data_IF_635897466569
#
_entry.id   IF_635897466569
#
_cell.length_a   1.000
_cell.length_b   1.000
_cell.length_c   1.000
_cell.angle_alpha   90.00
_cell.angle_beta   90.00
_cell.angle_gamma   90.00
#
_symmetry.space_group_name_H-M   'P 1'
#
loop_
_entity.id
_entity.type
_entity.pdbx_description
1 polymer ?
#
# COMPACT_ATOMS: atom_id res chain seq x y z
N UNK A 1 32.56 30.21 17.69
CA UNK A 1 31.81 29.64 18.58
C UNK A 1 30.12 30.03 18.32
N UNK A 2 29.68 29.40 17.39
CA UNK A 2 28.42 29.87 17.36
C UNK A 2 27.19 28.60 17.83
N UNK A 3 26.90 28.68 19.10
CA UNK A 3 26.23 27.85 19.33
C UNK A 3 24.38 28.71 20.46
N UNK A 4 23.92 28.97 19.39
CA UNK A 4 22.87 29.33 19.73
C UNK A 4 21.41 28.92 21.17
N UNK A 5 21.22 29.29 21.83
CA UNK A 5 19.94 28.52 23.19
C UNK A 5 18.97 27.93 22.51
N UNK A 6 18.68 26.71 22.77
CA UNK A 6 17.01 26.37 22.21
C UNK A 6 15.91 27.15 23.33
N UNK A 7 14.58 27.72 22.30
CA UNK A 7 14.20 28.57 23.14
C UNK A 7 12.93 27.83 23.35
N UNK A 8 12.14 26.77 22.97
CA UNK A 8 11.40 26.00 23.12
C UNK A 8 11.67 25.33 24.33
N UNK A 9 10.39 25.06 25.38
CA UNK A 9 10.34 23.74 26.13
C UNK A 9 9.86 22.58 25.80
N UNK A 10 10.87 21.73 26.28
CA UNK A 10 10.63 19.84 25.69
C UNK A 10 9.82 19.63 26.50
N UNK A 11 9.34 19.97 27.59
CA UNK A 11 8.42 18.90 28.33
C UNK A 11 7.16 19.46 28.21
N UNK A 12 6.82 20.83 27.43
CA UNK A 12 5.35 21.48 27.48
C UNK A 12 5.23 21.57 25.72
N UNK A 13 6.11 21.40 24.97
CA UNK A 13 5.95 21.05 23.79
C UNK A 13 4.97 20.06 23.13
N UNK A 14 3.80 20.08 22.89
CA UNK A 14 2.95 19.18 22.15
C UNK A 14 2.66 19.25 20.66
N UNK A 15 2.94 17.93 20.44
CA UNK A 15 2.23 17.77 18.75
C UNK A 15 1.43 16.43 18.44
N UNK A 16 1.11 16.63 17.32
CA UNK A 16 0.52 15.46 16.49
C UNK A 16 1.59 14.75 15.80
N UNK A 17 1.81 13.76 15.56
CA UNK A 17 2.69 13.25 14.90
C UNK A 17 1.89 12.53 13.65
N UNK A 18 2.88 12.53 12.47
CA UNK A 18 2.61 11.43 11.31
C UNK A 18 2.65 10.47 11.30
N UNK A 19 2.25 9.34 10.67
CA UNK A 19 2.68 7.97 10.62
C UNK A 19 3.29 7.20 9.67
N UNK A 20 4.31 6.75 8.95
CA UNK A 20 4.43 6.43 7.73
C UNK A 20 4.94 5.08 7.75
N UNK A 21 4.45 4.27 7.39
CA UNK A 21 4.56 2.78 6.96
C UNK A 21 6.35 2.80 5.97
N UNK A 22 7.50 2.71 5.94
CA UNK A 22 8.69 2.66 5.45
C UNK A 22 8.52 1.81 4.08
N UNK A 23 7.69 0.96 3.84
CA UNK A 23 7.55 -0.25 2.87
C UNK A 23 6.91 0.55 1.52
N UNK A 24 6.14 1.32 1.98
CA UNK A 24 5.20 2.39 1.21
C UNK A 24 5.88 3.39 0.93
N UNK A 25 7.10 4.27 0.97
CA UNK A 25 7.96 4.94 0.87
C UNK A 25 8.38 4.82 -1.15
N UNK A 26 8.62 3.59 -1.36
CA UNK A 26 9.22 3.30 -2.91
C UNK A 26 8.34 3.09 -3.67
N UNK A 27 7.75 3.61 -4.75
CA UNK A 27 7.07 3.74 -5.48
C UNK A 27 6.37 1.88 -6.23
N UNK A 28 7.70 1.57 -6.52
CA UNK A 28 7.76 -0.15 -7.09
C UNK A 28 7.46 -1.00 -5.62
N UNK A 29 7.43 -0.65 -4.68
CA UNK A 29 7.07 -1.80 -3.31
C UNK A 29 5.72 -1.36 -3.20
N UNK A 30 4.86 0.06 -3.33
CA UNK A 30 3.65 0.35 -3.33
C UNK A 30 2.81 -0.49 -4.47
N UNK A 31 3.15 -0.05 -5.56
CA UNK A 31 2.67 -1.54 -7.04
C UNK A 31 2.60 -2.72 -6.89
N UNK A 32 4.00 -3.15 -6.20
CA UNK A 32 3.88 -4.46 -5.31
C UNK A 32 2.99 -4.96 -3.76
N UNK A 33 2.52 -4.11 -3.13
CA UNK A 33 1.53 -4.05 -2.30
C UNK A 33 0.53 -3.99 -2.54
N UNK A 34 0.19 -2.85 -3.59
CA UNK A 34 -1.38 -3.20 -4.48
C UNK A 34 -1.46 -4.41 -5.02
N UNK A 35 -0.80 -4.70 -5.66
CA UNK A 35 -1.35 -6.05 -6.41
C UNK A 35 -1.61 -7.18 -5.45
N UNK A 36 -0.80 -7.60 -4.02
CA UNK A 36 -1.10 -8.79 -3.30
C UNK A 36 -1.40 -8.68 -2.64
N UNK A 37 -2.54 -6.91 -2.46
CA UNK A 37 -3.87 -6.48 -2.00
C UNK A 37 -5.00 -6.59 -2.98
N UNK A 38 -4.68 -6.60 -4.46
CA UNK A 38 -5.81 -6.64 -4.97
C UNK A 38 -5.92 -8.41 -4.90
N UNK A 39 -5.00 -9.36 -5.81
CA UNK A 39 -5.13 -11.01 -5.33
C UNK A 39 -5.32 -11.25 -4.16
N UNK A 40 -5.50 -11.02 -3.56
CA UNK A 40 -5.98 -11.22 -2.09
C UNK A 40 -7.49 -10.97 -1.44
N UNK A 41 -7.77 -9.73 -2.31
CA UNK A 41 -9.12 -9.54 -2.79
C UNK A 41 -9.39 -10.48 -3.18
N UNK A 42 -9.22 -10.91 -4.38
CA UNK A 42 -9.74 -11.41 -5.88
C UNK A 42 -9.88 -13.44 -4.94
N UNK A 43 -8.96 -13.67 -4.30
CA UNK A 43 -9.01 -15.31 -3.49
C UNK A 43 -10.21 -14.99 -2.18
N UNK A 44 -10.51 -13.88 -1.06
CA UNK A 44 -11.43 -13.62 -0.30
C UNK A 44 -13.09 -13.64 -1.59
N UNK A 45 -13.11 -13.29 -2.21
CA UNK A 45 -14.41 -13.24 -3.10
C UNK A 45 -14.30 -14.10 -3.53
N UNK A 46 -13.13 -15.11 -4.16
CA UNK A 46 -13.51 -16.74 -4.47
C UNK A 46 -13.74 -17.66 -3.15
N UNK A 47 -13.89 -17.35 -1.84
CA UNK A 47 -14.47 -17.62 -0.53
C UNK A 47 -12.73 -18.75 -0.31
N UNK A 48 -11.86 -18.18 -0.56
CA UNK A 48 -10.30 -18.71 -0.15
C UNK A 48 -9.05 -17.64 0.23
N UNK A 49 -8.66 -17.76 1.74
CA UNK A 49 -7.43 -17.15 1.97
C UNK A 49 -6.73 -17.24 0.86
N UNK A 50 -5.65 -16.22 0.45
CA UNK A 50 -4.67 -16.14 -0.61
C UNK A 50 -3.05 -16.59 0.36
N UNK A 51 -2.60 -17.78 -0.05
CA UNK A 51 -1.45 -18.09 1.10
C UNK A 51 -0.24 -18.20 0.11
N UNK A 52 0.64 -17.47 0.31
CA UNK A 52 2.13 -16.69 -0.53
C UNK A 52 2.95 -18.04 0.10
N UNK A 53 3.11 -18.89 -1.23
CA UNK A 53 4.31 -20.03 -1.00
C UNK A 53 5.60 -19.93 -0.56
N UNK A 54 6.65 -20.88 0.13
CA UNK A 54 8.17 -20.32 0.31
C UNK A 54 8.91 -21.28 -0.32
N UNK A 55 9.56 -20.63 -1.65
CA UNK A 55 10.29 -21.49 -2.61
C UNK A 55 11.56 -20.73 -1.75
N UNK A 56 13.09 -22.09 -1.78
CA UNK A 56 14.29 -21.70 -1.43
C UNK A 56 14.33 -20.88 -0.05
N UNK A 57 13.52 -20.82 0.86
CA UNK A 57 13.52 -20.55 1.94
C UNK A 57 13.27 -18.94 2.01
N UNK A 58 12.97 -18.36 0.58
CA UNK A 58 12.55 -17.08 0.74
C UNK A 58 10.77 -17.20 0.21
N UNK A 59 9.95 -16.12 0.54
CA UNK A 59 8.57 -16.19 -0.12
C UNK A 59 8.71 -15.61 -1.43
N UNK A 60 7.46 -16.62 -2.25
CA UNK A 60 7.55 -16.08 -3.51
C UNK A 60 6.92 -15.12 -3.78
N UNK A 61 8.01 -14.24 -4.59
CA UNK A 61 7.54 -12.57 -5.12
C UNK A 61 6.76 -13.09 -6.28
N UNK A 62 4.88 -13.12 -5.75
CA UNK A 62 4.26 -13.12 -7.00
C UNK A 62 4.09 -12.09 -8.12
N UNK A 63 4.19 -10.69 -7.56
CA UNK A 63 3.96 -9.52 -8.51
C UNK A 63 5.22 -9.79 -9.89
N UNK A 64 6.76 -9.78 -9.09
CA UNK A 64 7.68 -10.23 -10.15
C UNK A 64 7.16 -11.26 -10.95
N UNK A 65 6.79 -12.57 -10.49
CA UNK A 65 6.51 -13.81 -11.03
C UNK A 65 5.40 -13.13 -12.27
N UNK A 66 4.68 -12.79 -12.05
CA UNK A 66 3.14 -12.16 -12.84
C UNK A 66 3.80 -11.25 -13.90
N UNK A 67 4.45 -10.59 -13.61
CA UNK A 67 4.90 -9.72 -14.48
C UNK A 67 6.41 -9.87 -15.37
N UNK A 68 6.94 -10.91 -14.82
CA UNK A 68 7.83 -11.56 -15.59
C UNK A 68 7.12 -12.61 -16.52
N UNK A 69 6.28 -13.69 -16.47
CA UNK A 69 5.13 -14.48 -17.20
C UNK A 69 4.66 -13.58 -17.92
N UNK A 70 4.11 -12.42 -17.82
CA UNK A 70 3.06 -11.53 -18.82
C UNK A 70 3.71 -11.08 -19.88
N UNK A 71 5.33 -11.04 -19.50
CA UNK A 71 5.98 -10.72 -20.40
C UNK A 71 6.48 -11.35 -21.32
N UNK A 72 6.63 -12.74 -21.26
CA UNK A 72 6.79 -13.43 -22.05
C UNK A 72 4.93 -14.33 -22.53
N UNK A 73 4.36 -12.99 -22.47
CA UNK A 73 3.20 -13.65 -23.54
C UNK A 73 1.95 -14.51 -22.21
N UNK A 74 2.06 -14.75 -21.11
CA UNK A 74 1.43 -14.99 -20.09
C UNK A 74 1.86 -16.77 -19.73
N UNK A 75 0.55 -17.32 -18.70
CA UNK A 75 0.81 -18.89 -18.46
C UNK A 75 1.12 -19.64 -20.05
N UNK A 76 0.06 -19.78 -20.44
CA UNK A 76 0.13 -20.81 -21.95
C UNK A 76 1.11 -20.58 -22.81
N UNK A 77 1.61 -19.14 -22.95
CA UNK A 77 2.65 -19.50 -23.95
C UNK A 77 4.45 -19.89 -23.25
N UNK A 78 4.59 -19.28 -21.81
CA UNK A 78 5.63 -19.79 -21.27
C UNK A 78 5.60 -21.38 -20.60
N UNK A 79 4.85 -21.83 -20.59
CA UNK A 79 4.29 -23.31 -20.71
C UNK A 79 4.94 -24.14 -22.02
N UNK A 80 3.98 -23.70 -22.87
CA UNK A 80 4.30 -23.86 -24.44
C UNK A 80 5.82 -24.41 -24.60
N UNK A 81 6.12 -22.90 -24.60
CA UNK A 81 7.94 -22.79 -24.55
C UNK A 81 8.99 -23.58 -23.99
N UNK A 82 8.39 -23.99 -22.77
CA UNK A 82 9.48 -24.35 -21.61
C UNK A 82 10.35 -23.34 -20.74
N UNK A 83 9.91 -22.47 -20.79
CA UNK A 83 10.38 -20.90 -20.51
C UNK A 83 10.30 -21.66 -18.94
N UNK A 84 10.11 -21.56 -18.06
CA UNK A 84 9.62 -22.21 -16.66
C UNK A 84 11.29 -21.56 -16.08
N UNK A 85 11.86 -22.57 -16.15
CA UNK A 85 13.49 -22.71 -15.69
C UNK A 85 14.45 -20.99 -15.86
N UNK A 86 13.93 -20.58 -16.96
CA UNK A 86 14.23 -19.37 -17.69
C UNK A 86 13.21 -17.67 -16.32
N UNK A 87 12.33 -17.88 -15.93
CA UNK A 87 11.83 -17.43 -15.12
C UNK A 87 12.15 -17.49 -13.85
N UNK A 88 12.50 -19.08 -13.24
CA UNK A 88 13.18 -18.73 -12.53
C UNK A 88 14.65 -18.49 -12.00
N UNK A 89 15.20 -18.37 -12.99
CA UNK A 89 16.67 -17.57 -13.42
C UNK A 89 16.53 -15.93 -12.81
N UNK A 90 15.71 -15.63 -13.88
CA UNK A 90 15.34 -14.00 -13.88
C UNK A 90 14.77 -13.71 -12.59
N UNK A 91 14.08 -14.78 -11.42
CA UNK A 91 13.58 -14.28 -10.10
C UNK A 91 14.71 -14.68 -9.49
N UNK A 92 16.21 -14.90 -9.60
CA UNK A 92 16.92 -14.97 -9.10
C UNK A 92 17.36 -16.50 -8.19
N UNK A 93 16.17 -17.34 -8.36
CA UNK A 93 16.73 -18.87 -8.35
C UNK A 93 17.53 -19.49 -8.68
N UNK A 94 18.50 -20.47 -7.91
CA UNK A 94 19.44 -20.84 -8.49
C UNK A 94 19.54 -22.15 -9.58
N UNK A 95 20.22 -22.31 -11.09
CA UNK A 95 19.46 -23.21 -12.05
C UNK A 95 19.96 -24.31 -11.30
N UNK A 96 18.40 -25.76 -12.00
CA UNK A 96 18.95 -26.90 -11.58
C UNK A 96 18.09 -27.68 -10.25
N UNK A 97 17.78 -27.04 -9.50
CA UNK A 97 16.89 -27.33 -8.71
C UNK A 97 15.13 -27.97 -8.55
N UNK A 98 15.03 -28.01 -10.16
CA UNK A 98 13.54 -27.86 -10.68
C UNK A 98 12.31 -26.51 -9.68
N UNK A 99 13.15 -25.90 -9.45
CA UNK A 99 12.59 -24.52 -9.08
C UNK A 99 11.36 -24.42 -10.56
N UNK A 100 11.69 -24.00 -11.87
CA UNK A 100 11.12 -23.78 -13.05
C UNK A 100 9.19 -24.69 -12.91
N UNK A 101 9.57 -25.83 -12.82
CA UNK A 101 8.02 -26.54 -12.43
C UNK A 101 7.96 -25.86 -11.82
N UNK A 102 7.97 -25.86 -9.97
CA UNK A 102 7.95 -25.35 -8.93
C UNK A 102 7.18 -24.07 -9.41
N UNK A 103 7.51 -23.45 -9.47
CA UNK A 103 7.10 -22.04 -9.94
C UNK A 103 5.90 -21.96 -10.89
N UNK A 104 5.75 -23.10 -12.30
CA UNK A 104 4.81 -23.60 -12.53
C UNK A 104 3.88 -23.54 -12.17
N UNK A 105 3.65 -24.95 -11.40
CA UNK A 105 2.52 -25.48 -10.34
C UNK A 105 1.92 -24.14 -9.64
N UNK A 106 3.23 -23.14 -8.92
CA UNK A 106 2.22 -22.22 -7.87
C UNK A 106 1.54 -21.22 -8.88
N UNK A 107 1.88 -20.88 -9.80
CA UNK A 107 1.04 -19.99 -10.94
C UNK A 107 -0.07 -20.31 -11.29
N UNK A 108 0.00 -21.63 -11.60
CA UNK A 108 -1.62 -22.05 -12.46
C UNK A 108 -2.35 -22.34 -11.20
N UNK A 109 -1.84 -22.22 -10.01
CA UNK A 109 -2.59 -22.11 -8.65
C UNK A 109 -3.24 -20.86 -8.31
N UNK A 110 -2.38 -19.98 -8.26
CA UNK A 110 -2.47 -18.46 -7.48
C UNK A 110 -2.80 -17.91 -8.42
N UNK A 111 -1.77 -17.60 -9.60
CA UNK A 111 -1.97 -16.27 -10.21
C UNK A 111 -2.61 -16.74 -11.57
N UNK A 112 -2.71 -18.26 -12.05
CA UNK A 112 -3.82 -18.17 -13.60
C UNK A 112 -4.77 -17.77 -13.20
N UNK A 113 -5.92 -18.04 -12.32
CA UNK A 113 -6.82 -17.82 -12.40
C UNK A 113 -7.32 -15.81 -12.19
N UNK A 114 -6.46 -15.51 -11.11
CA UNK A 114 -6.23 -13.92 -11.47
C UNK A 114 -5.48 -13.21 -12.93
N UNK A 115 -5.07 -14.03 -13.58
CA UNK A 115 -4.64 -13.25 -14.82
C UNK A 115 -5.74 -13.82 -15.62
N UNK A 116 -6.44 -14.75 -15.68
CA UNK A 116 -7.92 -14.67 -16.32
C UNK A 116 -8.76 -13.57 -16.31
N UNK A 117 -9.11 -13.14 -14.81
CA UNK A 117 -10.16 -12.66 -14.49
C UNK A 117 -9.70 -10.98 -14.83
N UNK A 118 -8.15 -10.85 -14.47
CA UNK A 118 -7.89 -9.61 -15.28
C UNK A 118 -7.81 -9.26 -16.70
N UNK A 119 -7.23 -10.70 -17.62
CA UNK A 119 -7.87 -10.28 -19.27
C UNK A 119 -8.96 -10.76 -19.81
N UNK A 120 -10.27 -10.48 -18.79
CA UNK A 120 -11.49 -9.99 -19.21
C UNK A 120 -12.13 -11.82 -19.72
N UNK A 121 -11.54 -12.79 -19.81
CA UNK A 121 -11.86 -13.92 -19.38
C UNK A 121 -12.71 -14.49 -18.72
N UNK A 122 -13.82 -14.57 -18.76
CA UNK A 122 -14.75 -14.76 -18.05
C UNK A 122 -14.78 -16.35 -17.48
N UNK A 123 -14.23 -16.92 -16.37
CA UNK A 123 -14.11 -18.40 -16.31
C UNK A 123 -15.20 -18.51 -15.37
N UNK A 124 -16.52 -17.57 -15.39
CA UNK A 124 -17.85 -18.36 -14.87
C UNK A 124 -19.20 -18.51 -16.05
N UNK A 125 -19.57 -18.98 -16.36
CA UNK A 125 -20.41 -18.82 -16.97
C UNK A 125 -21.44 -17.72 -16.30
N UNK A 126 -21.17 -16.50 -16.74
CA UNK A 126 -21.89 -15.38 -16.47
C UNK A 126 -23.49 -15.35 -17.00
N UNK A 127 -24.56 -15.49 -16.21
CA UNK A 127 -25.72 -15.21 -16.04
C UNK A 127 -25.85 -13.92 -15.31
N UNK A 128 -25.86 -12.54 -16.20
CA UNK A 128 -25.31 -11.33 -15.49
C UNK A 128 -27.05 -10.93 -14.83
N UNK A 129 -27.36 -10.68 -13.78
CA UNK A 129 -28.37 -10.92 -13.16
C UNK A 129 -28.95 -9.22 -12.58
N UNK A 130 -30.14 -8.44 -13.15
CA UNK A 130 -29.83 -7.25 -12.45
C UNK A 130 -30.30 -7.20 -10.95
N UNK A 131 -29.29 -6.55 -10.37
CA UNK A 131 -29.39 -6.56 -8.76
C UNK A 131 -30.72 -6.02 -7.83
N UNK A 132 -31.34 -5.50 -8.68
CA UNK A 132 -32.67 -4.48 -8.59
C UNK A 132 -33.97 -5.39 -8.52
N UNK A 133 -34.14 -6.30 -9.63
CA UNK A 133 -35.47 -7.35 -10.15
C UNK A 133 -35.01 -8.68 -10.29
N UNK A 134 -33.79 -9.06 -9.88
CA UNK A 134 -33.17 -10.45 -9.96
C UNK A 134 -33.62 -11.43 -11.37
N UNK A 135 -33.50 -10.62 -12.32
CA UNK A 135 -33.69 -11.22 -13.94
C UNK A 135 -32.46 -10.74 -14.79
N UNK A 136 -32.36 -11.60 -15.32
CA UNK A 136 -30.90 -11.77 -16.35
C UNK A 136 -31.64 -11.56 -17.96
N UNK A 137 -33.02 -10.92 -18.13
CA UNK A 137 -33.32 -10.87 -19.75
C UNK A 137 -32.87 -9.01 -19.83
N UNK A 138 -33.18 -9.30 -21.26
CA UNK A 138 -32.68 -7.31 -21.85
C UNK A 138 -31.43 -6.96 -21.53
N UNK A 139 -30.34 -8.13 -21.93
CA UNK A 139 -29.11 -7.58 -22.05
C UNK A 139 -28.82 -6.13 -22.33
N UNK A 140 -29.08 -6.14 -24.02
CA UNK A 140 -28.58 -4.94 -24.28
C UNK A 140 -29.40 -3.75 -23.67
N UNK A 141 -29.95 -3.66 -22.81
CA UNK A 141 -30.47 -2.94 -21.56
C UNK A 141 -29.51 -2.92 -20.01
N UNK A 142 -28.77 -3.47 -20.39
CA UNK A 142 -28.05 -4.15 -18.95
C UNK A 142 -26.95 -3.46 -18.83
N UNK A 143 -26.44 -2.61 -17.34
CA UNK A 143 -25.41 -2.03 -16.90
C UNK A 143 -24.42 -2.60 -16.01
N UNK A 144 -23.12 -2.47 -16.23
CA UNK A 144 -22.27 -3.24 -15.21
C UNK A 144 -21.57 -2.22 -14.95
N UNK A 145 -21.50 -1.83 -13.56
CA UNK A 145 -21.37 -1.03 -12.48
C UNK A 145 -19.38 -1.16 -12.88
N UNK A 146 -18.84 0.07 -12.99
CA UNK A 146 -17.58 0.28 -13.18
C UNK A 146 -16.55 0.43 -11.67
N UNK A 147 -17.65 0.16 -10.62
CA UNK A 147 -16.90 0.34 -9.11
C UNK A 147 -17.37 -0.77 -8.52
N UNK A 148 -18.06 -1.95 -8.57
CA UNK A 148 -18.32 -3.20 -7.82
C UNK A 148 -18.54 -4.30 -8.95
N UNK A 149 -18.75 -4.00 -10.29
CA UNK A 149 -19.36 -5.13 -11.41
C UNK A 149 -20.52 -6.02 -10.91
N UNK A 150 -21.52 -5.36 -10.55
CA UNK A 150 -22.78 -5.24 -10.13
C UNK A 150 -23.50 -4.78 -11.43
N UNK A 151 -24.82 -5.85 -12.37
CA UNK A 151 -25.59 -5.37 -12.79
C UNK A 151 -26.82 -4.77 -12.71
N UNK A 152 -27.48 -3.47 -13.62
CA UNK A 152 -28.48 -3.12 -13.76
C UNK A 152 -29.16 -2.58 -14.90
N UNK A 153 -30.61 -3.00 -15.00
CA UNK A 153 -31.10 -2.76 -16.23
C UNK A 153 -31.21 -0.98 -16.46
N UNK A 154 -31.62 -0.31 -17.04
CA UNK A 154 -31.31 0.84 -17.30
C UNK A 154 -32.79 1.64 -16.66
N UNK A 155 -33.39 0.79 -17.00
CA UNK A 155 -35.30 1.03 -16.47
C UNK A 155 -35.19 0.63 -15.10
N UNK A 156 -34.86 -0.11 -14.29
CA UNK A 156 -34.69 -0.22 -12.63
C UNK A 156 -33.90 0.71 -12.06
N UNK A 157 -33.24 1.03 -12.44
CA UNK A 157 -32.97 2.56 -11.63
C UNK A 157 -33.77 3.85 -11.67
N UNK A 158 -33.25 4.22 -10.36
CA UNK A 158 -34.25 5.42 -10.33
C UNK A 158 -33.25 7.12 -9.58
N UNK A 159 -33.28 7.80 -10.58
CA UNK A 159 -34.40 7.49 -11.77
C UNK A 159 -33.93 7.09 -13.33
N UNK A 160 -35.04 6.18 -13.58
CA UNK A 160 -34.39 5.27 -14.48
C UNK A 160 -34.02 5.96 -15.94
N UNK A 161 -32.87 5.57 -16.62
CA UNK A 161 -32.15 6.32 -17.63
C UNK A 161 -32.61 5.19 -18.83
N UNK A 162 -32.86 6.97 -20.37
CA UNK A 162 -33.08 6.40 -21.41
C UNK A 162 -32.60 5.20 -22.08
N UNK A 163 -31.26 5.56 -21.67
CA UNK A 163 -29.89 4.33 -22.54
C UNK A 163 -28.83 4.41 -22.11
N UNK A 164 -27.92 3.65 -22.54
CA UNK A 164 -26.97 3.23 -21.63
C UNK A 164 -25.88 4.15 -22.03
N UNK A 165 -25.50 4.98 -20.75
CA UNK A 165 -24.27 5.87 -20.91
C UNK A 165 -23.10 6.14 -21.62
N UNK A 166 -22.63 7.39 -22.35
CA UNK A 166 -21.34 7.08 -23.04
C UNK A 166 -20.20 7.61 -22.15
N UNK A 167 -19.30 6.54 -21.12
CA UNK A 167 -18.55 6.70 -20.54
C UNK A 167 -18.63 5.91 -19.28
N UNK A 168 -18.01 6.08 -18.01
CA UNK A 168 -17.50 5.79 -16.64
C UNK A 168 -19.24 5.64 -16.28
N UNK A 169 -19.96 4.64 -15.59
CA UNK A 169 -21.31 4.62 -14.93
C UNK A 169 -21.17 4.12 -13.75
N UNK A 170 -21.24 4.50 -12.47
CA UNK A 170 -21.26 4.01 -11.36
C UNK A 170 -22.78 3.80 -10.47
N UNK A 171 -22.91 2.45 -10.20
CA UNK A 171 -24.36 2.26 -8.83
C UNK A 171 -24.56 2.80 -7.91
N UNK A 172 -25.72 3.37 -7.94
CA UNK A 172 -26.12 4.07 -6.54
C UNK A 172 -25.77 3.75 -5.45
N UNK A 173 -25.50 2.21 -4.86
CA UNK A 173 -24.27 1.78 -4.17
C UNK A 173 -22.91 2.26 -3.84
N UNK A 174 -22.02 2.46 -4.79
CA UNK A 174 -21.11 3.09 -5.10
C UNK A 174 -20.76 4.42 -4.99
N UNK A 175 -21.84 5.45 -5.66
CA UNK A 175 -22.26 6.04 -5.43
C UNK A 175 -22.52 7.14 -4.03
N UNK A 176 -23.33 6.40 -3.57
CA UNK A 176 -23.80 6.89 -2.04
C UNK A 176 -22.11 6.49 -1.15
N UNK A 177 -21.64 5.51 -1.41
CA UNK A 177 -20.23 5.35 -0.69
C UNK A 177 -18.99 6.19 -0.86
N UNK A 178 -19.38 6.98 -2.42
CA UNK A 178 -18.23 8.10 -2.81
C UNK A 178 -18.24 9.22 -1.79
N UNK A 179 -19.98 9.96 -2.17
CA UNK A 179 -20.37 10.64 -1.53
C UNK A 179 -20.66 10.99 0.21
N UNK A 180 -20.62 9.41 1.01
CA UNK A 180 -20.09 9.47 2.40
C UNK A 180 -18.86 9.24 2.63
N UNK A 181 -17.51 9.31 1.90
CA UNK A 181 -16.54 9.04 2.25
C UNK A 181 -15.91 10.47 2.97
N UNK A 182 -15.78 10.19 4.14
CA UNK A 182 -14.83 11.97 4.62
C UNK A 182 -13.87 11.79 3.31
N UNK A 183 -13.68 13.09 2.84
CA UNK A 183 -12.39 13.34 1.91
C UNK A 183 -11.40 12.85 2.90
N UNK A 184 -10.53 11.80 1.68
CA UNK A 184 -9.47 11.66 2.50
C UNK A 184 -8.43 12.53 2.62
N UNK A 185 -7.83 12.62 3.59
CA UNK A 185 -6.75 13.99 3.74
C UNK A 185 -5.86 13.34 2.67
N UNK A 186 -5.46 14.22 1.57
CA UNK A 186 -4.18 14.20 0.70
C UNK A 186 -3.01 14.10 1.58
N UNK A 187 -2.70 12.92 1.97
CA UNK A 187 -1.44 12.74 3.40
C UNK A 187 -0.97 11.74 4.20
N UNK A 188 -0.11 11.57 4.60
CA UNK A 188 0.41 10.52 6.02
C UNK A 188 -0.77 10.95 6.90
N UNK A 189 -1.15 9.78 7.56
CA UNK A 189 -2.39 9.86 8.32
C UNK A 189 -1.55 10.34 9.31
N UNK A 190 -2.67 11.32 10.18
CA UNK A 190 -2.00 11.66 11.80
C UNK A 190 -2.39 10.50 12.83
N UNK A 191 -1.49 10.41 13.73
CA UNK A 191 -1.35 9.57 14.63
C UNK A 191 -2.40 9.76 15.67
N UNK A 192 -3.53 9.00 16.59
CA UNK A 192 -4.62 9.20 17.29
C UNK A 192 -3.69 9.87 18.47
N UNK A 193 -2.39 9.46 18.88
CA UNK A 193 -1.73 10.12 19.93
C UNK A 193 -0.89 11.74 19.71
N UNK A 194 -1.29 12.44 21.11
CA UNK A 194 -0.37 13.62 20.79
C UNK A 194 1.10 13.20 21.77
N UNK A 195 2.23 13.61 21.11
CA UNK A 195 3.40 13.75 22.05
C UNK A 195 3.94 14.70 22.55
N UNK A 196 4.92 14.92 23.45
CA UNK A 196 5.94 16.10 23.85
C UNK A 196 6.81 15.63 23.10
N UNK A 197 7.77 16.69 22.99
CA UNK A 197 8.98 16.17 22.64
C UNK A 197 9.66 15.59 23.71
N UNK A 198 9.92 15.58 24.78
CA UNK A 198 10.01 14.70 26.21
C UNK A 198 9.88 13.30 25.27
N UNK A 199 8.34 13.00 25.73
CA UNK A 199 8.11 11.43 25.67
C UNK A 199 8.82 10.90 24.00
N UNK A 200 8.80 11.91 22.76
CA UNK A 200 9.09 11.40 21.44
C UNK A 200 10.04 11.24 21.57
N UNK A 201 10.86 11.93 22.42
CA UNK A 201 12.87 11.38 22.22
C UNK A 201 12.51 9.79 23.21
N UNK A 202 12.28 10.06 23.81
CA UNK A 202 11.45 8.52 25.11
C UNK A 202 11.33 7.58 23.90
N UNK A 203 10.68 7.60 22.94
CA UNK A 203 10.06 6.91 22.12
C UNK A 203 10.98 6.13 20.89
N UNK A 204 11.53 7.20 20.58
CA UNK A 204 12.42 7.04 19.59
C UNK A 204 14.14 6.41 20.28
N UNK A 205 14.40 6.59 21.32
CA UNK A 205 15.35 6.16 22.11
C UNK A 205 14.97 4.54 22.05
N UNK A 206 14.08 4.60 22.64
CA UNK A 206 13.77 2.99 22.99
C UNK A 206 13.17 2.34 21.65
N UNK A 207 12.75 2.76 20.37
CA UNK A 207 12.55 1.78 19.26
C UNK A 207 14.05 1.98 19.01
N UNK A 208 14.80 2.95 18.50
CA UNK A 208 16.39 2.61 18.16
C UNK A 208 17.47 1.60 18.95
N UNK A 209 17.00 2.08 20.21
CA UNK A 209 17.92 0.76 20.62
C UNK A 209 17.39 -0.75 21.05
N UNK A 210 16.21 -0.77 21.00
CA UNK A 210 15.56 -2.17 20.70
C UNK A 210 15.70 -3.16 19.63
N UNK A 211 15.98 -1.78 17.90
CA UNK A 211 15.60 -2.44 17.13
C UNK A 211 16.99 -2.99 16.74
N UNK A 212 18.17 -2.03 17.38
CA UNK A 212 19.58 -2.42 16.84
C UNK A 212 20.57 -3.48 17.62
N UNK A 213 20.08 -3.13 19.36
CA UNK A 213 20.36 -3.83 20.73
C UNK A 213 21.28 -3.39 20.85
N UNK A 214 21.37 -1.82 20.84
CA UNK A 214 23.20 -1.23 21.54
C UNK A 214 22.38 0.05 21.57
N UNK A 215 23.26 0.93 22.18
CA UNK A 215 22.82 2.35 22.57
C UNK A 215 22.72 3.14 22.00
N UNK A 216 21.36 3.87 21.86
CA UNK A 216 21.43 4.77 20.42
C UNK A 216 22.12 5.82 19.80
N UNK A 217 23.26 6.45 20.51
CA UNK A 217 24.30 6.62 20.49
C UNK A 217 25.72 5.96 19.53
N UNK A 218 25.72 5.01 20.27
CA UNK A 218 26.54 3.87 19.60
C UNK A 218 26.22 3.34 18.12
N UNK A 219 25.25 3.73 17.51
CA UNK A 219 24.84 2.95 16.13
C UNK A 219 25.31 3.41 15.17
N UNK A 220 26.45 2.87 14.43
CA UNK A 220 27.04 3.35 13.12
C UNK A 220 25.74 4.06 11.87
N UNK A 221 25.64 5.47 11.04
CA UNK A 221 25.49 5.42 10.40
C UNK A 221 24.73 4.76 9.30
N UNK A 222 26.77 4.32 8.74
CA UNK A 222 26.08 3.45 7.52
C UNK A 222 25.14 2.24 7.93
N UNK A 223 25.23 1.96 9.03
CA UNK A 223 24.12 0.58 9.72
C UNK A 223 22.78 1.17 9.32
N UNK A 224 22.38 2.44 9.99
CA UNK A 224 21.00 2.49 10.08
C UNK A 224 20.89 3.13 8.68
N UNK A 225 21.68 3.28 7.63
CA UNK A 225 21.17 3.97 6.21
C UNK A 225 21.09 2.62 5.26
N UNK A 226 21.56 1.44 5.74
CA UNK A 226 21.90 -0.02 4.80
C UNK A 226 20.56 -0.28 5.28
N UNK A 227 19.96 -0.15 6.55
CA UNK A 227 18.76 -0.91 7.46
C UNK A 227 17.66 -0.06 6.39
N UNK A 228 17.89 1.10 6.60
CA UNK A 228 16.55 1.94 5.93
C UNK A 228 16.07 1.21 4.54
N UNK A 229 17.51 1.29 3.67
CA UNK A 229 16.66 0.90 2.28
C UNK A 229 16.44 -0.61 1.89
N UNK A 230 16.91 -1.60 3.17
CA UNK A 230 16.67 -2.94 3.09
C UNK A 230 15.00 -3.11 3.58
N UNK A 231 14.45 -1.93 4.24
CA UNK A 231 13.10 -1.49 4.64
C UNK A 231 12.18 -1.64 3.87
N UNK A 232 12.93 -0.23 3.37
CA UNK A 232 11.88 0.57 1.95
C UNK A 232 11.56 -0.80 0.99
N UNK A 233 12.33 -1.31 0.27
CA UNK A 233 12.40 -2.13 -0.54
C UNK A 233 11.97 -3.77 -0.44
N UNK A 234 11.44 -3.82 1.52
CA UNK A 234 11.07 -4.98 1.77
C UNK A 234 9.48 -4.98 2.04
N UNK A 235 9.09 -6.54 1.68
CA UNK A 235 6.92 -6.57 1.26
C UNK A 235 6.94 -7.73 2.79
N UNK A 236 8.38 -8.03 3.33
CA UNK A 236 8.33 -9.26 4.19
C UNK A 236 8.30 -8.47 5.42
N UNK A 237 8.60 -7.45 5.87
CA UNK A 237 8.88 -7.23 7.43
C UNK A 237 7.77 -5.31 7.03
N UNK A 238 6.74 -4.88 8.34
CA UNK A 238 5.96 -3.71 7.78
C UNK A 238 6.84 -3.35 9.52
N UNK A 239 7.21 -2.11 9.03
CA UNK A 239 8.18 -1.63 10.02
C UNK A 239 7.20 0.33 9.60
N UNK A 240 6.74 0.38 10.59
CA UNK A 240 6.26 2.17 11.06
C UNK A 240 6.71 2.98 11.59
N UNK A 241 6.60 3.94 11.52
CA UNK A 241 7.64 5.01 12.20
C UNK A 241 6.78 6.07 12.41
N UNK A 242 7.13 7.24 13.32
CA UNK A 242 6.15 8.19 13.38
C UNK A 242 7.12 9.46 13.46
N UNK A 243 6.98 10.82 12.69
CA UNK A 243 7.60 11.97 12.79
C UNK A 243 6.69 13.20 12.79
N UNK A 244 7.04 14.38 13.03
CA UNK A 244 6.65 15.49 12.95
C UNK A 244 6.64 16.57 12.17
N UNK A 245 6.33 17.20 11.20
CA UNK A 245 6.16 17.75 10.19
C UNK A 245 4.35 19.39 10.25
N UNK A 246 4.85 19.94 9.77
CA UNK A 246 3.84 21.40 8.86
C UNK A 246 3.52 21.84 10.61
N UNK A 247 4.66 21.93 11.36
CA UNK A 247 4.66 22.51 12.77
C UNK A 247 5.50 24.23 12.20
N UNK A 248 4.16 24.93 12.42
CA UNK A 248 4.61 26.63 11.60
C UNK A 248 5.53 27.54 12.98
N UNK A 249 5.91 27.62 13.08
CA UNK A 249 6.69 28.36 14.16
C UNK A 249 5.87 29.70 14.58
N UNK A 250 5.17 30.37 13.61
CA UNK A 250 3.76 31.34 14.22
C UNK A 250 2.97 30.61 15.59
N UNK A 251 2.41 29.37 15.44
CA UNK A 251 1.20 28.17 16.39
C UNK A 251 1.84 28.07 17.38
N UNK A 252 3.39 27.59 17.12
CA UNK A 252 4.12 26.51 18.26
C UNK A 252 5.43 27.02 18.76
N UNK A 253 5.57 28.56 18.10
CA UNK A 253 7.26 29.50 18.74
C UNK A 253 8.01 29.08 17.69
N UNK A 254 9.52 29.47 17.77
CA UNK A 254 10.73 29.75 16.90
C UNK A 254 11.41 28.71 18.06
N UNK A 255 12.71 28.23 17.51
CA UNK A 255 13.40 27.53 18.20
C UNK A 255 14.63 27.77 18.26
N UNK A 256 14.85 29.18 17.87
CA UNK A 256 15.58 30.01 18.26
C UNK A 256 14.62 31.42 18.63
N UNK A 257 15.98 32.34 19.84
CA UNK A 257 15.36 33.06 20.19
C UNK A 257 15.07 34.72 19.33
N UNK A 258 13.41 34.92 19.52
CA UNK A 258 13.33 36.00 18.69
C UNK A 258 12.31 37.28 19.25
N UNK A 259 12.99 38.00 18.92
CA UNK A 259 12.47 39.36 19.60
C UNK A 259 11.23 40.08 19.04
N UNK A 260 10.28 39.32 19.56
CA UNK A 260 8.31 39.21 19.28
C UNK A 260 7.99 40.25 20.27
N UNK A 261 8.37 40.01 21.76
CA UNK A 261 7.69 40.68 22.85
C UNK A 261 7.04 39.30 23.43
N UNK A 262 6.87 38.21 23.28
CA UNK A 262 6.16 37.06 23.73
C UNK A 262 7.20 36.98 25.10
N UNK A 263 8.67 36.93 24.94
CA UNK A 263 9.31 36.45 25.80
C UNK A 263 10.51 37.60 26.33
N UNK A 264 11.04 37.81 27.85
CA UNK A 264 12.04 38.79 27.79
C UNK A 264 13.55 37.76 27.53
N UNK A 265 14.16 38.30 27.03
CA UNK A 265 15.57 37.69 26.47
C UNK A 265 16.13 37.93 27.49
N UNK A 266 17.18 36.61 28.16
CA UNK A 266 18.21 36.91 28.81
C UNK A 266 19.59 37.65 27.85
N UNK A 267 20.26 38.44 28.80
CA UNK A 267 21.94 38.91 28.12
C UNK A 267 22.68 37.75 27.20
N UNK A 268 22.41 36.54 27.10
CA UNK A 268 22.96 35.53 26.80
C UNK A 268 22.43 35.16 25.06
N UNK A 269 21.65 35.58 25.13
CA UNK A 269 20.38 35.08 24.26
C UNK A 269 20.53 36.66 22.69
N UNK A 270 20.97 37.77 23.59
CA UNK A 270 20.60 39.28 22.23
C UNK A 270 22.02 38.91 21.42
#
# INVERSE_FOLDING_TARGET
DWQPPFACEVKSFRFTPRVQRLNELEAMTRVRLDFLDQLAKFWELQGSTLKIPVVERKILDLYALSKIVASKGGFEMVTKEKKWSKVGSRLGYLPGKGTGSLLKSHYERILYPYELFQSGVSLMVDLYVCMFCGRGNNEDKLLLCDGCDDSYHTFCLIPPLPDVPKGDWRCPKCVAEECNKPREAFGFEQAVREYTLQSFGEMADNFKSDYFNMPVHMVPTELVEKEFWRLVSSIEEDVIVEYGADISSKDFGSGFPVKDGRRKMLPEEE
#
